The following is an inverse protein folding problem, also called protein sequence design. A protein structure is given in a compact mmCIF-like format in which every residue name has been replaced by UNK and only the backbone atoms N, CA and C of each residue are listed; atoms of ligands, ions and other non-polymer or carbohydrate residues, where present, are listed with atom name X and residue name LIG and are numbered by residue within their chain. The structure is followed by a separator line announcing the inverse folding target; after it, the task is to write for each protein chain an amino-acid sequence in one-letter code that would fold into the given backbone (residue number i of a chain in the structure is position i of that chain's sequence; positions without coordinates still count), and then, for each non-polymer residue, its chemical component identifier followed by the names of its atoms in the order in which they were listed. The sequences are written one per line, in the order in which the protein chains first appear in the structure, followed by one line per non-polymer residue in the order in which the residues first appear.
data_IF_786694668470
#
_entry.id   IF_786694668470
#
_cell.length_a   1.000
_cell.length_b   1.000
_cell.length_c   1.000
_cell.angle_alpha   90.00
_cell.angle_beta   90.00
_cell.angle_gamma   90.00
#
_symmetry.space_group_name_H-M   'P 1'
#
loop_
_entity.id
_entity.type
_entity.pdbx_description
1 polymer ?
#
# COMPACT_ATOMS: atom_id res chain seq x y z
N UNK A 1 1.79 -2.93 -0.83
CA UNK A 1 0.86 -2.83 -1.66
C UNK A 1 0.79 -1.22 -2.15
N UNK A 2 0.66 -0.81 -3.54
CA UNK A 2 0.78 0.69 -3.81
C UNK A 2 0.17 0.63 -5.18
N UNK A 3 -0.59 1.55 -5.96
CA UNK A 3 -1.01 1.74 -7.41
C UNK A 3 -0.11 3.18 -7.82
N UNK A 4 0.72 2.95 -9.16
CA UNK A 4 1.47 4.42 -9.35
C UNK A 4 1.09 4.65 -11.12
N UNK A 5 0.91 5.26 -11.22
CA UNK A 5 1.07 6.05 -12.69
C UNK A 5 2.24 5.16 -13.72
N UNK A 6 2.44 5.21 -14.73
CA UNK A 6 3.27 4.78 -15.55
C UNK A 6 4.56 5.96 -15.26
N UNK A 7 4.31 7.28 -14.86
CA UNK A 7 5.05 8.41 -14.73
C UNK A 7 5.18 8.42 -13.39
N UNK A 8 4.76 7.38 -12.55
CA UNK A 8 5.77 7.29 -11.20
C UNK A 8 5.14 8.17 -9.88
N UNK A 9 3.89 8.53 -10.43
CA UNK A 9 3.26 9.27 -9.01
C UNK A 9 1.94 8.54 -8.22
N UNK A 10 2.27 8.78 -6.85
CA UNK A 10 1.50 7.85 -5.85
C UNK A 10 0.30 8.75 -5.40
N UNK A 11 0.43 9.65 -5.52
CA UNK A 11 -0.13 10.75 -4.89
C UNK A 11 -0.46 12.28 -5.06
N UNK A 12 -1.37 13.16 -5.22
CA UNK A 12 -1.23 14.31 -5.17
C UNK A 12 -2.02 15.23 -4.25
N UNK A 13 -1.14 15.87 -3.39
CA UNK A 13 -1.46 16.15 -2.10
C UNK A 13 -1.61 14.66 -0.53
N UNK A 14 -3.10 14.75 -0.14
CA UNK A 14 -4.09 13.85 0.54
C UNK A 14 -4.71 13.01 -0.32
N UNK A 15 -4.70 13.05 -1.20
CA UNK A 15 -5.43 12.25 -2.58
C UNK A 15 -4.90 11.47 -3.82
N UNK A 16 -5.70 10.63 -3.63
CA UNK A 16 -5.26 9.83 -5.20
C UNK A 16 -5.19 10.56 -6.96
N UNK A 17 -4.29 10.25 -7.81
CA UNK A 17 -4.87 11.27 -8.73
C UNK A 17 -5.88 10.58 -9.60
N UNK A 18 -6.02 9.61 -9.67
CA UNK A 18 -7.53 9.02 -9.98
C UNK A 18 -8.17 8.21 -9.70
N UNK A 19 -9.55 7.83 -10.32
CA UNK A 19 -10.76 7.33 -9.82
C UNK A 19 -10.72 6.07 -10.56
N UNK A 20 -10.25 5.14 -9.97
CA UNK A 20 -10.18 3.33 -10.70
C UNK A 20 -11.27 2.74 -9.87
N UNK A 21 -12.27 2.13 -9.99
CA UNK A 21 -13.34 1.71 -8.81
C UNK A 21 -12.50 0.61 -8.91
N UNK A 22 -12.26 -0.39 -10.20
CA UNK A 22 -11.86 -2.07 -10.06
C UNK A 22 -10.37 -2.16 -9.19
N UNK A 23 -9.55 -0.99 -9.70
CA UNK A 23 -8.22 -0.98 -8.65
C UNK A 23 -8.60 -1.23 -6.83
N UNK A 24 -9.52 -0.23 -6.52
CA UNK A 24 -9.96 -0.32 -5.26
C UNK A 24 -10.72 -1.45 -4.62
N UNK A 25 -11.40 -2.21 -5.65
CA UNK A 25 -11.48 -3.57 -5.73
C UNK A 25 -10.32 -4.50 -5.09
N UNK A 26 -9.63 -4.35 -5.90
CA UNK A 26 -8.73 -5.17 -6.07
C UNK A 26 -7.88 -5.12 -4.36
N UNK A 27 -7.48 -3.51 -3.91
CA UNK A 27 -7.08 -3.69 -3.25
C UNK A 27 -7.93 -4.13 -1.65
N UNK A 28 -8.77 -3.45 -1.55
CA UNK A 28 -10.29 -4.20 -0.62
C UNK A 28 -9.72 -5.94 -0.67
N UNK A 29 -10.18 -6.11 -1.69
CA UNK A 29 -10.49 -7.83 -1.51
C UNK A 29 -9.03 -8.57 -1.39
N UNK A 30 -7.83 -7.96 -1.62
CA UNK A 30 -6.76 -8.16 -0.84
C UNK A 30 -6.49 -8.46 0.30
N UNK A 31 -7.13 -7.31 1.17
CA UNK A 31 -6.70 -6.54 2.32
C UNK A 31 -7.29 -7.16 3.73
N UNK A 32 -9.10 -7.48 3.45
CA UNK A 32 -10.00 -8.06 3.57
C UNK A 32 -9.07 -9.56 4.63
N UNK A 33 -9.50 -9.26 5.91
CA UNK A 33 -9.40 -10.37 6.64
C UNK A 33 -7.74 -10.02 7.42
N UNK A 34 -7.24 -8.88 7.15
CA UNK A 34 -5.56 -8.91 7.49
C UNK A 34 -5.75 -7.51 8.07
N UNK A 35 -3.82 -7.57 8.65
CA UNK A 35 -3.97 -6.39 9.10
C UNK A 35 -3.46 -5.15 7.82
N UNK A 36 -3.72 -3.94 8.28
CA UNK A 36 -3.27 -3.22 6.95
C UNK A 36 -3.06 -1.27 8.21
N UNK A 37 -1.11 -1.52 7.56
CA UNK A 37 -0.78 -0.45 7.83
C UNK A 37 -0.33 0.75 7.39
N UNK A 38 -0.55 1.75 7.88
CA UNK A 38 -0.79 3.33 7.47
C UNK A 38 0.62 4.29 8.40
N UNK A 39 0.86 4.94 7.54
CA UNK A 39 1.58 6.19 8.44
C UNK A 39 0.41 7.37 8.37
N UNK A 40 0.97 8.37 9.40
CA UNK A 40 -0.06 9.31 9.88
C UNK A 40 -0.76 10.17 8.46
N UNK A 41 -0.03 10.45 8.12
CA UNK A 41 -0.56 11.24 7.30
C UNK A 41 -1.42 10.64 5.93
N UNK A 42 -1.71 9.45 5.92
CA UNK A 42 -2.59 8.78 4.84
C UNK A 42 -3.49 8.41 6.18
N UNK A 43 -3.37 7.73 7.42
CA UNK A 43 -4.66 7.66 8.17
C UNK A 43 -5.11 9.15 8.65
N UNK A 44 -4.49 9.82 8.52
CA UNK A 44 -5.44 11.19 9.10
C UNK A 44 -6.41 11.49 8.11
N UNK A 45 -6.11 11.36 6.89
CA UNK A 45 -7.32 11.44 5.79
C UNK A 45 -8.29 10.55 5.54
N UNK A 46 -8.32 9.19 6.67
CA UNK A 46 -9.15 8.14 6.67
C UNK A 46 -9.29 7.84 8.03
N UNK A 47 -9.36 8.74 9.21
CA UNK A 47 -9.48 8.58 10.31
C UNK A 47 -10.82 8.43 11.08
N UNK A 48 -12.10 8.45 9.83
CA UNK A 48 -13.33 8.65 9.84
C UNK A 48 -14.02 7.90 9.78
N UNK A 49 -13.31 6.88 8.44
CA UNK A 49 -13.31 5.74 7.82
C UNK A 49 -13.81 4.53 8.41
N UNK A 50 -14.44 3.58 8.65
CA UNK A 50 -14.77 2.21 8.49
C UNK A 50 -14.08 1.33 7.75
N UNK A 51 -13.34 0.69 8.30
CA UNK A 51 -13.07 -0.81 7.19
C UNK A 51 -13.38 -1.62 7.73
N UNK A 52 -14.05 -2.43 6.97
CA UNK A 52 -14.73 -4.10 7.63
C UNK A 52 -13.67 -4.60 7.47
N UNK A 53 -13.43 -5.85 8.18
CA UNK A 53 -12.98 -7.03 7.92
C UNK A 53 -11.31 -6.89 8.28
N UNK A 54 -10.47 -5.36 8.61
CA UNK A 54 -9.57 -5.02 8.27
C UNK A 54 -8.93 -4.74 9.73
N UNK A 55 -7.96 -5.20 10.31
CA UNK A 55 -7.11 -4.74 11.47
C UNK A 55 -6.77 -3.30 10.98
N UNK A 56 -6.88 -2.22 11.25
CA UNK A 56 -5.93 -0.91 11.04
C UNK A 56 -5.27 -0.62 11.58
N UNK A 57 -4.04 -0.28 11.72
CA UNK A 57 -2.96 -0.17 12.05
C UNK A 57 -2.22 1.34 11.46
N UNK A 58 -1.71 2.41 13.07
CA UNK A 58 -1.26 3.83 12.44
C UNK A 58 0.15 3.54 13.52
N UNK A 59 1.38 3.33 11.99
CA UNK A 59 2.53 3.25 12.41
C UNK A 59 3.24 4.61 12.83
N UNK A 60 3.46 4.82 14.06
CA UNK A 60 3.87 6.02 14.50
C UNK A 60 4.71 5.65 15.81
N UNK A 61 5.86 6.43 16.27
CA UNK A 61 7.37 6.06 17.01
C UNK A 61 6.43 7.29 18.29
N UNK A 62 5.22 7.93 17.98
CA UNK A 62 5.29 8.84 19.33
C UNK A 62 3.33 8.66 19.48
N UNK A 63 3.04 9.38 20.93
CA UNK A 63 1.49 8.50 20.80
C UNK A 63 0.57 9.75 19.65
N UNK A 64 -0.55 9.58 19.54
CA UNK A 64 -1.59 10.15 18.83
C UNK A 64 -2.45 10.28 20.10
N UNK A 65 -3.28 11.32 18.55
CA UNK A 65 -4.54 11.76 19.79
C UNK A 65 -5.62 10.48 19.32
N UNK A 66 -6.78 11.03 20.14
CA UNK A 66 -7.94 10.29 20.41
C UNK A 66 -8.66 10.06 18.90
N UNK A 67 -8.36 11.48 17.85
CA UNK A 67 -9.26 11.19 17.11
C UNK A 67 -9.19 10.12 15.61
N UNK A 68 -8.04 9.30 16.11
CA UNK A 68 -7.66 8.15 15.39
C UNK A 68 -8.05 6.62 16.42
N UNK A 69 -9.34 6.79 16.82
CA UNK A 69 -9.63 5.36 17.46
C UNK A 69 -10.44 4.21 16.39
N UNK A 70 -10.06 4.44 15.29
CA UNK A 70 -10.03 3.43 14.64
C UNK A 70 -8.99 2.76 14.07
N UNK A 71 -8.30 3.17 14.91
CA UNK A 71 -6.12 2.21 14.21
C UNK A 71 -5.82 2.05 15.84
N UNK A 72 -5.45 0.99 15.50
CA UNK A 72 -4.20 0.55 16.74
C UNK A 72 -2.85 1.23 16.27
N UNK A 73 -2.63 2.23 16.84
CA UNK A 73 -0.70 2.28 16.84
C UNK A 73 0.51 1.22 17.07
N UNK A 74 0.95 1.53 16.18
CA UNK A 74 1.99 0.56 16.35
C UNK A 74 3.77 1.44 16.15
N UNK A 75 4.88 0.70 16.53
CA UNK A 75 5.95 1.50 15.90
C UNK A 75 6.67 0.07 15.05
N UNK A 76 7.53 0.26 14.79
CA UNK A 76 8.03 -0.69 13.80
C UNK A 76 8.41 -2.19 14.57
N UNK A 77 9.00 -2.44 16.11
CA UNK A 77 9.09 -3.36 16.35
C UNK A 77 7.86 -4.05 16.40
N UNK A 78 6.73 -3.55 16.56
CA UNK A 78 5.48 -3.86 16.91
C UNK A 78 4.55 -4.58 16.09
N UNK A 79 4.81 -3.95 14.62
CA UNK A 79 4.47 -4.38 13.50
C UNK A 79 5.45 -5.86 12.84
N UNK A 80 6.37 -5.70 12.61
CA UNK A 80 7.81 -6.75 13.03
C UNK A 80 7.37 -7.78 13.12
N UNK A 81 7.13 -7.75 14.35
CA UNK A 81 6.53 -8.89 15.01
C UNK A 81 5.19 -9.57 15.08
N UNK A 82 4.18 -8.59 14.94
CA UNK A 82 2.92 -9.12 13.95
C UNK A 82 3.12 -9.73 12.83
N UNK A 83 3.95 -9.55 11.86
CA UNK A 83 4.07 -9.84 10.84
C UNK A 83 4.63 -11.92 10.94
N UNK A 84 5.25 -11.69 12.04
CA UNK A 84 5.92 -13.42 12.00
C UNK A 84 4.75 -14.33 11.99
N UNK A 85 3.12 -13.85 12.38
CA UNK A 85 2.37 -14.63 12.54
C UNK A 85 1.20 -14.38 11.73
N UNK A 86 1.37 -13.44 11.36
CA UNK A 86 0.09 -13.61 10.22
C UNK A 86 0.43 -12.15 9.04
N UNK A 87 -0.10 -12.31 8.05
CA UNK A 87 -0.15 -11.04 6.92
C UNK A 87 -0.12 -9.69 7.34
N UNK A 88 0.49 -8.88 6.83
CA UNK A 88 0.36 -7.79 7.33
C UNK A 88 0.68 -6.84 5.92
N UNK A 89 0.09 -6.00 5.35
CA UNK A 89 0.16 -5.20 4.63
C UNK A 89 0.66 -3.63 4.72
N UNK A 90 1.32 -3.08 4.17
CA UNK A 90 2.17 -1.96 4.17
C UNK A 90 1.41 -0.82 2.82
N UNK A 91 0.55 -0.36 3.42
CA UNK A 91 -0.27 0.65 2.70
C UNK A 91 -0.19 2.19 2.90
N UNK A 92 1.04 2.61 2.58
CA UNK A 92 1.20 4.10 2.49
C UNK A 92 1.56 4.86 4.01
N UNK A 93 1.88 5.83 3.53
CA UNK A 93 2.24 6.43 2.56
C UNK A 93 3.99 6.20 1.79
N UNK A 94 4.66 7.06 1.22
CA UNK A 94 5.91 7.11 0.70
C UNK A 94 6.85 6.89 1.32
N UNK A 95 7.28 7.55 2.89
CA UNK A 95 7.81 7.53 3.94
C UNK A 95 7.08 5.89 4.46
N UNK A 96 6.40 5.63 4.88
CA UNK A 96 5.75 3.99 5.15
C UNK A 96 6.42 3.31 4.53
N UNK A 97 6.11 3.42 3.22
CA UNK A 97 6.24 2.37 2.31
C UNK A 97 8.19 2.34 2.39
N UNK A 98 9.08 3.31 2.21
CA UNK A 98 10.74 3.46 2.40
C UNK A 98 11.46 2.67 3.99
N UNK A 99 10.67 2.89 4.73
CA UNK A 99 10.64 2.29 6.19
C UNK A 99 10.61 0.66 5.98
N UNK A 100 9.43 0.14 5.68
CA UNK A 100 8.99 -0.91 5.41
C UNK A 100 9.78 -1.73 4.07
N UNK A 101 9.84 -1.24 2.98
CA UNK A 101 10.67 -2.19 2.09
C UNK A 101 11.84 -3.05 2.21
N UNK A 102 13.34 -2.37 3.35
CA UNK A 102 13.48 -3.52 3.68
C UNK A 102 13.19 -4.70 4.56
N UNK A 103 11.88 -4.63 4.98
CA UNK A 103 12.07 -6.02 5.78
C UNK A 103 10.56 -6.71 4.89
N UNK A 104 10.03 -6.31 4.36
CA UNK A 104 9.25 -7.02 3.63
C UNK A 104 9.05 -8.49 2.30
N UNK A 105 8.54 -9.06 2.63
CA UNK A 105 8.75 -10.39 1.82
C UNK A 105 8.01 -10.40 0.32
N UNK A 106 7.00 -9.52 0.19
CA UNK A 106 6.79 -9.06 -1.16
C UNK A 106 5.97 -7.54 -1.55
N UNK A 107 6.54 -7.43 -2.94
CA UNK A 107 5.33 -5.94 -2.94
C UNK A 107 4.21 -6.84 -4.47
N UNK A 108 3.23 -5.76 -4.16
CA UNK A 108 2.04 -6.40 -4.78
C UNK A 108 1.95 -4.69 -5.31
N UNK A 109 2.13 -4.27 -6.95
CA UNK A 109 2.39 -3.29 -7.30
C UNK A 109 1.68 -2.76 -8.28
N UNK A 110 0.45 -1.74 -8.66
CA UNK A 110 -0.37 -1.66 -10.18
C UNK A 110 0.26 -0.35 -10.38
N UNK A 111 0.70 -0.94 -11.60
CA UNK A 111 1.02 0.56 -13.06
C UNK A 111 -0.19 0.59 -13.50
N UNK A 112 -0.49 1.56 -13.34
CA UNK A 112 -1.37 2.28 -14.77
C UNK A 112 -0.93 2.75 -15.73
N UNK A 113 -1.43 2.24 -16.82
CA UNK A 113 -0.73 2.95 -18.32
C UNK A 113 -1.59 4.22 -18.27
N UNK A 114 -1.23 5.22 -17.92
CA UNK A 114 -1.16 6.64 -17.82
C UNK A 114 -0.80 7.78 -17.15
N UNK A 115 -0.40 8.64 -17.60
CA UNK A 115 0.38 9.68 -16.56
C UNK A 115 -0.63 10.48 -15.86
N UNK A 116 -0.09 10.47 -14.53
CA UNK A 116 -1.04 11.77 -13.89
C UNK A 116 -0.17 12.52 -13.63
N UNK A 117 -1.00 14.12 -12.89
CA UNK A 117 0.06 15.31 -12.08
C UNK A 117 -0.36 14.25 -10.87
N UNK A 118 1.07 14.84 -9.79
CA UNK A 118 1.00 14.70 -8.61
C UNK A 118 2.08 15.24 -8.00
N UNK A 119 2.81 15.33 -6.76
CA UNK A 119 3.72 15.72 -6.19
C UNK A 119 3.81 14.59 -5.27
N UNK A 120 3.64 13.49 -5.29
CA UNK A 120 3.89 12.00 -4.21
C UNK A 120 4.92 11.23 -5.34
N UNK A 121 5.86 10.99 -5.47
CA UNK A 121 6.58 10.16 -6.24
C UNK A 121 6.51 8.44 -5.46
N UNK A 122 6.22 7.46 -6.39
CA UNK A 122 6.55 6.43 -5.97
C UNK A 122 7.67 5.74 -4.98
N UNK A 123 7.74 4.85 -4.06
CA UNK A 123 9.13 4.34 -3.64
C UNK A 123 10.20 4.00 -4.56
N UNK A 124 11.41 4.51 -4.15
CA UNK A 124 12.46 3.73 -4.40
C UNK A 124 12.43 2.21 -4.53
N UNK A 125 11.76 1.70 -5.92
CA UNK A 125 11.98 0.44 -5.80
C UNK A 125 12.37 -0.33 -7.04
N UNK A 126 12.88 -1.18 -7.38
CA UNK A 126 13.20 -1.58 -8.24
C UNK A 126 13.55 -3.49 -8.60
N UNK A 127 12.74 -4.28 -9.81
CA UNK A 127 13.07 -5.55 -9.55
C UNK A 127 14.04 -6.10 -10.13
N UNK A 128 14.50 -6.60 -9.45
CA UNK A 128 15.87 -7.09 -9.95
C UNK A 128 15.83 -8.92 -10.22
N UNK A 129 16.75 -9.46 -10.92
CA UNK A 129 16.92 -10.85 -11.31
C UNK A 129 16.40 -11.76 -10.23
N UNK A 130 17.04 -11.06 -8.64
CA UNK A 130 16.58 -12.22 -8.12
C UNK A 130 15.13 -12.65 -7.82
N UNK A 131 14.47 -11.40 -8.07
CA UNK A 131 12.69 -11.77 -7.68
C UNK A 131 12.25 -12.15 -8.67
N UNK A 132 11.33 -12.99 -8.39
CA UNK A 132 9.98 -13.36 -9.30
C UNK A 132 8.79 -12.52 -9.17
N UNK A 133 8.32 -12.44 -10.47
CA UNK A 133 7.68 -11.16 -10.87
C UNK A 133 6.14 -12.19 -11.83
N UNK A 134 4.78 -11.84 -11.52
CA UNK A 134 3.97 -12.43 -12.05
C UNK A 134 3.39 -11.09 -12.54
N UNK A 135 3.03 -11.10 -13.60
CA UNK A 135 1.83 -9.66 -14.20
C UNK A 135 0.83 -9.66 -14.59
N UNK A 136 -0.55 -8.95 -14.34
CA UNK A 136 -1.35 -9.54 -14.62
C UNK A 136 -2.08 -8.22 -15.18
N UNK A 137 -2.11 -8.81 -16.59
CA UNK A 137 -3.11 -7.43 -17.17
C UNK A 137 -4.33 -7.00 -17.08
N UNK A 138 -5.20 -5.59 -16.83
CA UNK A 138 -6.38 -5.83 -16.29
C UNK A 138 -6.82 -4.38 -17.25
N UNK A 139 -8.28 -5.01 -17.81
CA UNK A 139 -8.92 -3.64 -18.64
C UNK A 139 -10.30 -3.82 -18.74
N UNK A 140 -11.24 -2.47 -18.16
CA UNK A 140 -12.54 -2.72 -17.88
C UNK A 140 -12.62 -1.44 -18.86
N UNK A 141 -13.93 -1.30 -19.30
CA UNK A 141 -14.64 -0.42 -19.97
C UNK A 141 -14.47 0.50 -18.98
N UNK A 142 -14.17 1.99 -19.34
CA UNK A 142 -14.63 3.26 -18.91
C UNK A 142 -13.20 3.67 -17.78
N UNK A 143 -12.39 2.72 -17.49
CA UNK A 143 -11.23 2.67 -16.82
C UNK A 143 -9.67 2.99 -17.59
N UNK A 144 -8.44 3.47 -17.20
CA UNK A 144 -7.24 3.11 -17.82
C UNK A 144 -7.48 1.96 -17.43
N UNK A 145 -6.11 0.92 -18.21
CA UNK A 145 -5.74 -0.17 -18.55
C UNK A 145 -4.52 -0.29 -17.36
N UNK A 146 -4.32 -0.97 -16.47
CA UNK A 146 -3.55 -1.16 -15.13
C UNK A 146 -2.77 -2.68 -15.62
N UNK A 147 -1.50 -2.74 -14.95
CA UNK A 147 -0.94 -4.08 -15.13
C UNK A 147 -1.13 -4.64 -12.77
N UNK A 148 -1.51 -5.45 -12.89
CA UNK A 148 -0.92 -5.79 -11.56
C UNK A 148 0.14 -6.75 -11.40
N UNK A 149 1.38 -6.48 -10.74
CA UNK A 149 2.75 -7.19 -10.68
C UNK A 149 2.31 -7.45 -8.80
N UNK A 150 2.92 -9.54 -8.75
CA UNK A 150 2.88 -9.53 -7.86
C UNK A 150 4.22 -10.16 -7.80
N UNK A 151 5.12 -9.47 -6.97
CA UNK A 151 6.53 -9.55 -6.80
C UNK A 151 7.20 -10.55 -5.38
N UNK A 152 7.88 -11.39 -6.07
CA UNK A 152 8.35 -11.48 -4.72
C UNK A 152 10.09 -11.59 -4.35
N UNK A 153 10.35 -10.78 -3.40
CA UNK A 153 11.64 -10.23 -2.91
C UNK A 153 12.86 -10.88 -3.29
N UNK A 154 12.26 -12.46 -2.59
CA UNK A 154 13.43 -13.32 -2.09
C UNK A 154 12.55 -14.43 -2.62
N UNK A 155 13.52 -15.72 -2.81
CA UNK A 155 12.85 -17.15 -3.29
C UNK A 155 13.25 -17.45 -1.61
N UNK A 156 11.77 -18.37 -1.14
CA UNK A 156 12.32 -19.03 -0.27
C UNK A 156 13.20 -20.40 0.08
N UNK A 157 13.94 -20.62 0.74
CA UNK A 157 15.05 -21.65 0.79
C UNK A 157 14.35 -22.61 1.68
#
# INVERSE_FOLDING_TARGET
IWAESQNGIIGNGDQLPWHIPSELKHFKRLTTGHSVVMGFRTAQGLKNKTFANRNMILYSNHPVDSSFANFTVMDVNAILNLAKTEDVFIAGGKSTYEDFLPFVDAVIRTVIAQDYEGDVPAPDFHITDEMSVERIPVQNEGEPAYIIEYIKLKESN
#
